data_IF_944959045353
#
_entry.id   IF_944959045353
#
_cell.length_a   1.000
_cell.length_b   1.000
_cell.length_c   1.000
_cell.angle_alpha   90.00
_cell.angle_beta   90.00
_cell.angle_gamma   90.00
#
_symmetry.space_group_name_H-M   'P 1'
#
loop_
_entity.id
_entity.type
_entity.pdbx_description
1 polymer ?
#
# COMPACT_ATOMS: atom_id res chain seq x y z
N UNK A 1 21.32 -22.12 -27.04
CA UNK A 1 20.60 -21.10 -25.67
C UNK A 1 19.98 -22.23 -24.94
N UNK A 2 21.24 -22.10 -23.45
CA UNK A 2 20.68 -23.02 -22.12
C UNK A 2 19.39 -22.46 -21.94
N UNK A 3 18.71 -22.62 -20.82
CA UNK A 3 17.59 -22.53 -20.50
C UNK A 3 17.62 -21.38 -19.34
N UNK A 4 18.84 -21.27 -18.05
CA UNK A 4 18.94 -20.16 -17.47
C UNK A 4 19.57 -19.04 -18.69
N UNK A 5 20.27 -18.79 -19.83
CA UNK A 5 20.33 -17.72 -20.64
C UNK A 5 18.81 -17.26 -21.60
N UNK A 6 18.16 -18.30 -21.82
CA UNK A 6 16.85 -18.30 -22.01
C UNK A 6 15.44 -17.34 -21.16
N UNK A 7 15.80 -17.46 -19.68
CA UNK A 7 14.79 -16.90 -18.66
C UNK A 7 15.40 -15.35 -18.85
N UNK A 8 16.76 -15.49 -18.30
CA UNK A 8 17.80 -14.10 -18.76
C UNK A 8 17.04 -13.10 -19.55
N UNK A 9 17.31 -13.74 -20.59
CA UNK A 9 16.56 -12.74 -22.36
C UNK A 9 15.55 -12.92 -21.94
N UNK A 10 14.22 -13.64 -21.52
CA UNK A 10 12.73 -13.33 -21.72
C UNK A 10 12.57 -11.88 -20.31
N UNK A 11 13.48 -12.15 -19.49
CA UNK A 11 13.53 -11.06 -18.32
C UNK A 11 13.77 -9.40 -18.89
N UNK A 12 14.84 -9.54 -19.74
CA UNK A 12 15.48 -8.64 -20.96
C UNK A 12 14.40 -7.91 -21.57
N UNK A 13 13.70 -9.16 -21.97
CA UNK A 13 12.73 -8.36 -23.02
C UNK A 13 11.62 -7.89 -22.41
N UNK A 14 11.09 -8.06 -21.57
CA UNK A 14 9.91 -7.62 -20.61
C UNK A 14 10.32 -6.56 -20.29
N UNK A 15 11.48 -6.23 -19.91
CA UNK A 15 12.13 -5.26 -19.12
C UNK A 15 11.96 -4.08 -20.57
N UNK A 16 12.33 -4.38 -21.51
CA UNK A 16 11.79 -3.16 -22.66
C UNK A 16 10.60 -3.28 -22.86
N UNK A 17 9.68 -4.64 -23.24
CA UNK A 17 8.79 -4.55 -23.83
C UNK A 17 7.45 -4.04 -23.22
N UNK A 18 7.66 -4.49 -21.66
CA UNK A 18 6.28 -4.62 -20.77
C UNK A 18 6.56 -4.32 -19.37
N UNK A 19 7.24 -2.74 -19.22
CA UNK A 19 8.21 -2.20 -18.12
C UNK A 19 7.40 -2.53 -16.87
N UNK A 20 6.50 -2.73 -17.17
CA UNK A 20 5.31 -3.49 -15.32
C UNK A 20 6.33 -4.47 -14.87
N UNK A 21 5.95 -6.16 -15.67
CA UNK A 21 6.82 -6.94 -15.57
C UNK A 21 7.87 -7.03 -15.65
N UNK A 22 8.64 -6.11 -16.51
CA UNK A 22 10.24 -5.97 -16.21
C UNK A 22 10.88 -6.03 -14.97
N UNK A 23 10.10 -4.87 -14.24
CA UNK A 23 10.48 -4.32 -12.89
C UNK A 23 10.43 -5.72 -11.91
N UNK A 24 9.11 -5.98 -12.28
CA UNK A 24 8.81 -7.06 -11.04
C UNK A 24 9.92 -8.58 -11.32
N UNK A 25 10.21 -8.74 -12.60
CA UNK A 25 11.01 -10.08 -13.03
C UNK A 25 12.92 -9.65 -12.49
N UNK A 26 12.94 -8.22 -12.34
CA UNK A 26 14.35 -7.77 -12.19
C UNK A 26 14.74 -7.88 -10.59
N UNK A 27 13.23 -7.53 -9.96
CA UNK A 27 13.36 -7.65 -8.47
C UNK A 27 12.59 -8.85 -7.68
N UNK A 28 12.52 -9.82 -8.14
CA UNK A 28 11.88 -10.89 -7.80
C UNK A 28 12.70 -12.21 -8.10
N UNK A 29 13.49 -12.90 -7.09
CA UNK A 29 14.60 -13.86 -7.04
C UNK A 29 13.86 -14.62 -7.74
N UNK A 30 14.51 -15.63 -9.27
CA UNK A 30 14.34 -16.62 -9.87
C UNK A 30 15.42 -17.98 -9.61
N UNK A 31 15.06 -18.45 -9.59
CA UNK A 31 15.73 -20.23 -8.49
C UNK A 31 15.05 -21.17 -10.00
N UNK A 32 16.47 -22.05 -10.50
CA UNK A 32 16.39 -23.26 -11.01
C UNK A 32 16.31 -23.65 -9.86
N UNK A 33 14.97 -25.09 -10.33
CA UNK A 33 14.44 -25.85 -9.31
C UNK A 33 13.71 -26.95 -10.19
N UNK A 34 14.74 -28.24 -10.58
CA UNK A 34 14.29 -29.14 -11.92
C UNK A 34 13.10 -30.26 -11.33
N UNK A 35 13.24 -30.00 -9.85
CA UNK A 35 12.06 -30.99 -8.80
C UNK A 35 10.80 -30.32 -9.39
N UNK A 36 10.67 -28.68 -9.51
CA UNK A 36 9.33 -28.09 -10.08
C UNK A 36 8.81 -28.99 -11.57
N UNK A 37 7.43 -29.66 -11.35
CA UNK A 37 6.86 -29.56 -12.60
C UNK A 37 7.32 -28.51 -14.16
N UNK A 38 6.92 -26.99 -13.74
CA UNK A 38 7.24 -26.18 -14.25
C UNK A 38 7.72 -24.66 -13.90
N UNK A 39 6.74 -24.02 -13.49
CA UNK A 39 7.01 -22.29 -12.92
C UNK A 39 6.33 -22.66 -11.86
N UNK A 40 6.81 -22.10 -10.64
CA UNK A 40 5.54 -21.90 -9.41
C UNK A 40 6.33 -20.36 -8.22
N UNK A 41 5.13 -20.07 -7.97
CA UNK A 41 6.22 -18.85 -6.42
C UNK A 41 5.47 -18.65 -5.69
N UNK A 42 5.66 -18.57 -4.61
CA UNK A 42 5.19 -18.12 -3.34
C UNK A 42 5.15 -16.59 -3.12
N UNK A 43 4.84 -15.94 -3.75
CA UNK A 43 5.46 -14.38 -3.18
C UNK A 43 6.66 -13.83 -3.54
N UNK A 44 7.83 -14.69 -2.87
CA UNK A 44 8.96 -14.37 -2.54
C UNK A 44 9.83 -14.45 -3.68
N UNK A 45 10.02 -15.57 -4.51
CA UNK A 45 10.56 -16.16 -5.23
C UNK A 45 9.75 -16.54 -6.41
N UNK A 46 10.39 -17.16 -7.75
CA UNK A 46 9.86 -17.49 -8.59
C UNK A 46 10.30 -19.15 -8.99
N UNK A 47 10.59 -19.99 -8.94
CA UNK A 47 11.09 -21.16 -9.12
C UNK A 47 10.62 -21.52 -11.10
N UNK A 48 11.68 -22.25 -11.10
CA UNK A 48 11.49 -22.57 -12.68
C UNK A 48 12.28 -24.16 -13.27
N UNK A 49 11.61 -24.86 -13.66
CA UNK A 49 11.96 -26.00 -14.06
C UNK A 49 12.80 -25.70 -15.37
N UNK A 50 14.20 -26.27 -16.02
CA UNK A 50 14.66 -26.17 -16.89
C UNK A 50 15.29 -26.88 -18.67
N UNK A 51 13.61 -28.05 -18.01
CA UNK A 51 12.96 -28.57 -19.15
C UNK A 51 12.23 -27.91 -19.77
N UNK A 52 10.92 -27.59 -18.86
CA UNK A 52 10.24 -26.79 -19.19
C UNK A 52 10.54 -24.95 -19.71
N UNK A 53 11.14 -24.65 -19.37
CA UNK A 53 11.95 -23.60 -20.17
C UNK A 53 12.46 -23.43 -21.51
N UNK A 54 12.60 -25.15 -21.46
CA UNK A 54 14.11 -25.01 -23.22
C UNK A 54 12.15 -24.82 -24.03
N UNK A 55 11.36 -26.02 -23.60
CA UNK A 55 10.13 -26.74 -24.13
C UNK A 55 9.46 -24.95 -25.06
N UNK A 56 9.30 -23.90 -24.25
CA UNK A 56 8.40 -22.94 -24.62
C UNK A 56 9.52 -22.26 -25.81
N UNK A 57 8.90 -21.35 -26.53
CA UNK A 57 9.03 -20.22 -27.31
C UNK A 57 9.29 -18.72 -26.27
N UNK A 58 9.87 -17.97 -27.03
CA UNK A 58 10.28 -16.97 -25.99
C UNK A 58 8.89 -15.86 -26.12
N UNK A 59 7.87 -15.90 -26.71
CA UNK A 59 6.78 -15.02 -26.45
C UNK A 59 5.80 -16.36 -25.11
N UNK A 60 6.03 -17.51 -25.22
CA UNK A 60 5.36 -18.29 -24.04
C UNK A 60 6.44 -17.94 -22.89
N UNK A 61 7.15 -17.82 -23.00
CA UNK A 61 8.27 -18.33 -21.58
C UNK A 61 7.87 -16.19 -20.86
N UNK A 62 7.67 -15.76 -21.77
CA UNK A 62 7.18 -14.36 -21.33
C UNK A 62 6.17 -14.29 -20.53
N UNK A 63 4.89 -15.18 -21.32
CA UNK A 63 3.40 -15.24 -20.97
C UNK A 63 3.67 -16.37 -19.33
N UNK A 64 4.69 -16.91 -19.28
CA UNK A 64 4.43 -17.84 -18.28
C UNK A 64 5.19 -17.00 -16.84
N UNK A 65 6.02 -16.34 -17.36
CA UNK A 65 6.89 -15.44 -16.53
C UNK A 65 5.96 -14.70 -15.58
N UNK A 66 5.41 -13.54 -16.81
CA UNK A 66 3.89 -12.38 -16.28
C UNK A 66 2.71 -13.45 -15.61
N UNK A 67 2.74 -14.45 -15.89
CA UNK A 67 1.88 -15.52 -15.41
C UNK A 67 1.77 -15.56 -13.39
N UNK A 68 3.29 -15.67 -13.13
CA UNK A 68 3.51 -15.84 -11.56
C UNK A 68 3.96 -14.94 -11.29
N UNK A 69 4.54 -13.46 -12.12
CA UNK A 69 4.00 -12.40 -11.42
C UNK A 69 2.87 -11.84 -11.46
N UNK A 70 1.65 -12.26 -12.18
CA UNK A 70 0.75 -11.67 -11.79
C UNK A 70 -0.05 -12.40 -10.09
N UNK A 71 0.45 -13.55 -10.19
CA UNK A 71 0.08 -13.87 -8.56
C UNK A 71 0.59 -13.08 -7.30
N UNK A 72 1.72 -12.85 -7.40
CA UNK A 72 2.70 -12.00 -6.72
C UNK A 72 2.03 -10.71 -6.49
N UNK A 73 1.19 -10.17 -7.61
CA UNK A 73 0.85 -8.54 -7.89
C UNK A 73 -0.67 -8.70 -7.52
N UNK A 74 -1.15 -9.77 -7.91
CA UNK A 74 -2.92 -9.77 -6.97
C UNK A 74 -2.95 -10.12 -5.89
N UNK A 75 -1.90 -10.68 -5.00
CA UNK A 75 -1.61 -11.06 -3.64
C UNK A 75 -2.33 -12.40 -3.82
N UNK A 76 -1.88 -13.34 -4.77
CA UNK A 76 -2.63 -14.67 -4.54
C UNK A 76 -1.64 -15.64 -3.41
N UNK A 77 -0.83 -15.28 -3.42
CA UNK A 77 0.48 -16.02 -2.23
C UNK A 77 0.17 -16.38 -0.26
N UNK A 78 -1.48 -16.34 -0.87
CA UNK A 78 -1.79 -16.13 0.62
C UNK A 78 -2.51 -17.45 0.96
N UNK A 79 -2.54 -17.56 2.49
CA UNK A 79 -3.23 -19.06 3.64
C UNK A 79 -4.63 -18.57 3.32
N UNK A 80 -5.32 -19.66 2.24
CA UNK A 80 -7.11 -19.18 2.14
C UNK A 80 -7.47 -20.55 2.76
N UNK A 81 -7.64 -20.38 4.06
CA UNK A 81 -8.47 -22.03 4.57
C UNK A 81 -10.40 -22.14 4.59
N UNK A 82 -10.74 -20.97 4.46
CA UNK A 82 -12.41 -20.85 4.18
C UNK A 82 -12.70 -19.89 3.07
N UNK A 83 -14.08 -20.25 2.56
CA UNK A 83 -14.34 -19.46 1.43
C UNK A 83 -15.74 -19.89 2.03
N UNK A 84 -16.80 -19.12 1.94
CA UNK A 84 -18.55 -18.78 2.20
C UNK A 84 -18.55 -19.50 3.57
N UNK A 85 -17.51 -20.03 4.26
CA UNK A 85 -18.10 -20.96 5.75
C UNK A 85 -17.71 -21.70 5.01
N UNK A 86 -17.22 -22.86 4.08
CA UNK A 86 -16.52 -24.15 4.09
C UNK A 86 -15.09 -24.03 3.23
N UNK A 87 -14.48 -25.22 4.23
CA UNK A 87 -12.78 -25.20 3.87
C UNK A 87 -12.77 -25.38 2.16
N UNK A 88 -11.63 -24.41 2.25
CA UNK A 88 -11.05 -24.07 0.84
C UNK A 88 -10.68 -25.09 0.13
N UNK A 89 -11.28 -25.37 -1.20
CA UNK A 89 -10.45 -26.21 -2.02
C UNK A 89 -9.31 -25.61 -3.02
N UNK A 90 -8.04 -25.78 -2.60
CA UNK A 90 -7.01 -25.05 -2.80
C UNK A 90 -6.82 -25.27 -4.61
N UNK A 91 -7.19 -26.84 -4.98
CA UNK A 91 -6.89 -26.92 -6.17
C UNK A 91 -7.57 -26.09 -6.81
N UNK A 92 -8.87 -25.96 -6.47
CA UNK A 92 -10.14 -25.34 -7.54
C UNK A 92 -9.96 -23.76 -7.51
N UNK A 93 -9.25 -23.14 -6.55
CA UNK A 93 -8.75 -22.02 -5.93
C UNK A 93 -7.41 -21.51 -6.93
N UNK A 94 -7.00 -22.44 -6.94
CA UNK A 94 -5.60 -22.40 -7.98
C UNK A 94 -6.06 -21.64 -9.34
N UNK A 95 -7.06 -22.59 -10.10
CA UNK A 95 -7.56 -23.06 -11.51
C UNK A 95 -8.39 -21.59 -11.56
N UNK A 96 -9.64 -21.02 -10.54
CA UNK A 96 -10.12 -19.79 -10.51
C UNK A 96 -9.11 -18.99 -10.61
N UNK A 97 -7.79 -18.71 -10.05
CA UNK A 97 -7.38 -17.43 -10.31
C UNK A 97 -6.40 -17.64 -11.64
N UNK A 98 -5.93 -18.41 -11.76
CA UNK A 98 -5.20 -19.10 -13.41
C UNK A 98 -6.18 -18.29 -14.26
N UNK A 99 -7.38 -18.77 -14.63
CA UNK A 99 -8.44 -18.43 -15.47
C UNK A 99 -8.63 -16.79 -15.24
N UNK A 100 -8.64 -16.53 -14.44
CA UNK A 100 -8.52 -14.38 -14.52
C UNK A 100 -7.42 -14.00 -15.03
N UNK A 101 -6.02 -14.53 -14.67
CA UNK A 101 -4.85 -13.76 -14.93
C UNK A 101 -4.77 -14.14 -16.48
N UNK A 102 -4.55 -15.53 -16.32
CA UNK A 102 -4.72 -15.42 -18.44
C UNK A 102 -5.57 -15.00 -18.85
N UNK A 103 -6.94 -14.46 -18.54
CA UNK A 103 -7.66 -13.70 -19.17
C UNK A 103 -7.06 -12.26 -19.86
N UNK A 104 -6.71 -11.99 -18.39
CA UNK A 104 -6.44 -10.46 -18.53
C UNK A 104 -4.61 -10.29 -19.40
N UNK A 105 -3.86 -11.25 -19.40
CA UNK A 105 -2.57 -11.51 -20.01
C UNK A 105 -2.66 -11.43 -21.05
N UNK A 106 -4.22 -12.41 -21.83
CA UNK A 106 -4.14 -12.27 -23.64
C UNK A 106 -4.59 -11.02 -23.83
N UNK A 107 -5.55 -10.24 -22.96
CA UNK A 107 -6.28 -8.78 -23.74
C UNK A 107 -4.83 -8.23 -23.30
N UNK A 108 -3.94 -8.21 -22.52
CA UNK A 108 -2.61 -7.59 -22.88
C UNK A 108 -2.03 -7.53 -24.19
N UNK A 109 -2.40 -8.85 -25.16
CA UNK A 109 -1.98 -9.28 -26.12
C UNK A 109 -0.94 -10.05 -25.52
N UNK A 110 -0.44 -10.81 -24.84
CA UNK A 110 0.24 -11.95 -24.79
C UNK A 110 -0.13 -13.51 -25.02
N UNK A 111 0.82 -14.34 -25.95
CA UNK A 111 0.83 -15.24 -26.13
C UNK A 111 0.59 -16.56 -24.90
N UNK A 112 -0.15 -17.03 -24.82
CA UNK A 112 -0.63 -18.41 -23.90
C UNK A 112 0.07 -19.49 -24.46
N UNK A 113 0.75 -20.18 -23.48
CA UNK A 113 1.29 -21.82 -24.28
C UNK A 113 -0.13 -22.61 -24.13
N UNK A 114 0.30 -23.79 -25.45
CA UNK A 114 -1.09 -24.66 -25.09
C UNK A 114 -1.63 -25.36 -23.92
N UNK A 115 -2.66 -25.75 -23.78
CA UNK A 115 -3.40 -26.40 -22.97
C UNK A 115 -3.70 -25.25 -21.46
N UNK A 116 -3.61 -23.84 -21.55
CA UNK A 116 -3.75 -23.10 -20.31
C UNK A 116 -5.50 -23.01 -19.92
N UNK A 117 -5.72 -22.65 -19.16
CA UNK A 117 -6.96 -22.24 -18.87
C UNK A 117 -7.41 -21.10 -19.18
N UNK A 118 -8.34 -20.76 -20.16
CA UNK A 118 -9.35 -19.61 -20.46
C UNK A 118 -10.72 -20.25 -20.98
N UNK A 119 -11.34 -19.42 -20.70
CA UNK A 119 -12.85 -19.24 -21.05
C UNK A 119 -13.17 -17.78 -21.30
N UNK A 120 -13.85 -17.44 -22.37
CA UNK A 120 -14.42 -16.45 -22.53
C UNK A 120 -15.33 -15.64 -21.39
N UNK A 121 -16.16 -16.32 -20.74
CA UNK A 121 -17.58 -16.23 -19.69
C UNK A 121 -16.59 -15.85 -18.61
N UNK A 122 -15.45 -15.80 -18.06
CA UNK A 122 -14.96 -15.66 -17.27
C UNK A 122 -13.92 -14.20 -16.98
N UNK A 123 -14.01 -13.20 -18.35
CA UNK A 123 -13.86 -11.73 -18.15
C UNK A 123 -14.10 -11.11 -17.41
N UNK A 124 -13.56 -10.35 -16.93
CA UNK A 124 -13.77 -9.28 -16.24
C UNK A 124 -14.48 -9.72 -14.56
N UNK A 125 -13.90 -10.80 -14.55
CA UNK A 125 -14.44 -11.62 -12.94
C UNK A 125 -13.45 -11.74 -12.15
N UNK A 126 -13.35 -11.78 -10.97
CA UNK A 126 -12.39 -11.52 -10.02
C UNK A 126 -12.72 -13.25 -9.72
N UNK A 127 -11.70 -13.63 -8.90
CA UNK A 127 -10.98 -15.15 -8.92
C UNK A 127 -12.50 -16.20 -8.56
N UNK A 128 -12.57 -15.44 -6.93
CA UNK A 128 -13.59 -15.64 -5.98
C UNK A 128 -14.64 -16.56 -6.85
N UNK A 129 -15.54 -14.84 -8.11
CA UNK A 129 -16.82 -15.15 -8.85
C UNK A 129 -16.47 -16.86 -9.30
N UNK A 130 -15.21 -16.74 -10.02
CA UNK A 130 -15.15 -17.81 -10.92
C UNK A 130 -15.22 -19.21 -9.99
N UNK A 131 -14.39 -19.14 -8.53
CA UNK A 131 -14.77 -20.59 -8.18
C UNK A 131 -15.82 -20.76 -7.53
N UNK A 132 -16.82 -20.12 -7.31
CA UNK A 132 -17.91 -20.57 -6.79
C UNK A 132 -19.16 -20.66 -7.98
N UNK A 133 -18.48 -20.51 -9.27
CA UNK A 133 -19.12 -20.61 -10.55
C UNK A 133 -18.40 -22.23 -10.78
N UNK A 134 -17.14 -22.68 -10.33
CA UNK A 134 -16.53 -23.68 -11.00
C UNK A 134 -16.81 -24.65 -9.47
N UNK A 135 -17.25 -24.20 -8.51
CA UNK A 135 -17.73 -25.17 -7.19
C UNK A 135 -18.89 -25.79 -7.47
N UNK A 136 -19.87 -25.05 -8.21
CA UNK A 136 -21.05 -25.28 -8.51
C UNK A 136 -21.36 -26.26 -9.79
N UNK A 137 -20.25 -26.60 -10.23
CA UNK A 137 -19.87 -28.12 -11.68
C UNK A 137 -20.14 -29.32 -10.76
N UNK A 138 -20.50 -30.25 -11.69
CA UNK A 138 -20.00 -32.03 -10.47
C UNK A 138 -18.65 -31.69 -10.79
N UNK A 139 -17.81 -32.73 -9.85
CA UNK A 139 -16.24 -32.53 -9.40
C UNK A 139 -16.00 -33.40 -11.07
N UNK A 140 -16.56 -34.39 -11.78
CA UNK A 140 -15.85 -34.93 -12.83
C UNK A 140 -15.94 -33.84 -13.62
N UNK A 141 -16.60 -32.73 -13.95
CA UNK A 141 -16.85 -31.79 -14.83
C UNK A 141 -15.69 -30.59 -14.53
N UNK A 142 -15.55 -30.18 -13.58
CA UNK A 142 -14.29 -29.67 -13.32
C UNK A 142 -12.98 -28.86 -13.95
N UNK A 143 -12.65 -27.96 -14.40
CA UNK A 143 -11.69 -28.10 -14.80
C UNK A 143 -10.02 -28.53 -14.35
N UNK A 144 -9.68 -29.18 -14.71
CA UNK A 144 -7.86 -29.77 -14.03
C UNK A 144 -6.65 -28.37 -14.27
N UNK A 145 -5.85 -28.49 -13.15
CA UNK A 145 -4.65 -27.41 -12.91
C UNK A 145 -4.29 -27.34 -14.59
N UNK A 146 -3.55 -26.22 -14.34
CA UNK A 146 -2.94 -26.40 -16.27
C UNK A 146 -1.87 -27.22 -16.02
N UNK A 147 -1.41 -27.70 -17.29
CA UNK A 147 -0.29 -28.17 -17.14
C UNK A 147 0.88 -27.49 -17.23
N UNK A 148 1.21 -26.46 -17.78
CA UNK A 148 2.36 -25.89 -17.21
C UNK A 148 2.16 -24.59 -16.07
N UNK A 149 0.82 -24.43 -15.17
CA UNK A 149 1.16 -23.50 -14.00
C UNK A 149 1.70 -24.22 -12.89
N UNK A 150 2.23 -23.67 -11.93
CA UNK A 150 2.41 -24.16 -10.52
C UNK A 150 1.25 -23.95 -9.62
N UNK A 151 1.67 -24.68 -8.63
CA UNK A 151 0.52 -24.47 -7.23
C UNK A 151 1.25 -23.05 -6.79
N UNK A 152 0.36 -22.27 -6.31
CA UNK A 152 0.56 -20.75 -5.96
C UNK A 152 1.09 -21.26 -4.32
N UNK A 153 2.38 -21.14 -3.59
CA UNK A 153 2.81 -21.18 -2.42
C UNK A 153 2.44 -19.85 -1.46
N UNK A 154 2.60 -19.96 -0.02
CA UNK A 154 2.48 -19.10 0.74
C UNK A 154 3.81 -18.87 0.91
N UNK A 155 4.31 -17.19 1.06
CA UNK A 155 5.23 -16.61 2.03
C UNK A 155 5.88 -17.44 3.09
N UNK A 156 7.37 -17.80 3.28
CA UNK A 156 8.09 -18.64 4.50
C UNK A 156 8.84 -17.72 5.12
N UNK A 157 8.81 -17.88 6.13
CA UNK A 157 10.35 -17.91 6.72
C UNK A 157 11.38 -18.63 6.54
N UNK A 158 12.61 -18.18 6.98
CA UNK A 158 14.31 -19.04 7.45
C UNK A 158 13.92 -20.61 7.78
N UNK A 159 12.80 -20.64 8.45
CA UNK A 159 12.36 -21.88 9.12
C UNK A 159 11.42 -22.95 8.13
N UNK A 160 11.09 -22.84 7.28
CA UNK A 160 9.76 -22.98 6.20
C UNK A 160 8.75 -22.88 6.88
N UNK A 161 7.84 -22.01 8.06
CA UNK A 161 6.93 -21.79 8.14
C UNK A 161 5.68 -20.35 7.42
N UNK A 162 5.24 -20.54 7.07
CA UNK A 162 4.20 -19.61 6.12
C UNK A 162 4.64 -18.20 7.18
N UNK A 163 4.67 -17.18 6.65
CA UNK A 163 5.12 -15.71 7.60
C UNK A 163 3.63 -15.55 7.71
N UNK A 164 3.40 -14.76 9.34
CA UNK A 164 2.61 -14.59 9.78
C UNK A 164 3.04 -13.05 10.72
N UNK A 165 1.64 -12.18 11.03
CA UNK A 165 1.50 -11.19 12.00
C UNK A 165 2.40 -9.89 11.19
N UNK A 166 3.86 -9.49 11.68
CA UNK A 166 4.19 -8.19 11.18
C UNK A 166 5.01 -8.99 9.97
N UNK A 167 5.63 -10.04 9.65
CA UNK A 167 6.49 -10.40 9.14
C UNK A 167 5.85 -10.34 7.79
N UNK A 168 4.39 -10.94 7.87
CA UNK A 168 3.69 -11.01 6.29
C UNK A 168 3.03 -9.72 6.49
N UNK A 169 3.12 -8.37 7.18
CA UNK A 169 2.88 -6.91 6.97
C UNK A 169 3.70 -6.87 5.86
N UNK A 170 5.21 -6.84 6.83
CA UNK A 170 6.31 -6.28 5.84
C UNK A 170 6.30 -6.96 4.37
N UNK A 171 6.56 -8.32 4.37
CA UNK A 171 6.65 -8.53 3.01
C UNK A 171 4.81 -8.23 1.71
N UNK A 172 3.99 -7.96 2.52
CA UNK A 172 2.99 -7.07 1.72
C UNK A 172 3.15 -5.68 1.16
N UNK A 173 4.05 -4.85 2.18
CA UNK A 173 4.62 -3.47 1.61
C UNK A 173 5.85 -3.90 1.03
N UNK A 174 6.38 -4.76 0.96
CA UNK A 174 7.57 -4.82 0.02
C UNK A 174 6.99 -5.35 -1.29
N UNK A 175 5.94 -6.16 -1.40
CA UNK A 175 5.26 -6.38 -2.50
C UNK A 175 4.52 -5.19 -3.37
N UNK A 176 3.90 -4.33 -2.39
CA UNK A 176 3.06 -3.09 -2.83
C UNK A 176 4.30 -1.35 -3.41
N UNK A 177 5.47 -1.40 -2.49
CA UNK A 177 6.56 -0.71 -2.72
C UNK A 177 6.97 -1.24 -4.52
N UNK A 178 7.39 -2.77 -4.83
CA UNK A 178 7.37 -3.27 -6.11
C UNK A 178 6.83 -2.26 -6.94
N UNK A 179 5.07 -2.92 -6.76
CA UNK A 179 4.13 -2.59 -7.20
C UNK A 179 4.29 -1.51 -7.69
N UNK A 180 4.40 -0.45 -6.70
CA UNK A 180 4.11 1.19 -7.50
C UNK A 180 5.28 1.54 -8.03
N UNK A 181 6.32 0.92 -8.15
CA UNK A 181 7.82 1.34 -8.67
C UNK A 181 7.72 0.51 -10.34
N UNK A 182 6.95 -0.35 -10.14
CA UNK A 182 6.80 -1.22 -11.54
C UNK A 182 5.95 -0.14 -12.23
N UNK A 183 4.76 0.46 -11.91
CA UNK A 183 3.68 0.97 -12.24
C UNK A 183 4.19 2.33 -12.93
N UNK A 184 4.72 3.23 -11.69
CA UNK A 184 5.40 4.54 -12.56
C UNK A 184 6.91 4.09 -13.28
N UNK A 185 7.00 2.82 -13.50
CA UNK A 185 8.20 2.73 -14.52
C UNK A 185 7.51 2.34 -16.26
N UNK A 186 6.24 1.92 -16.13
CA UNK A 186 5.34 1.49 -16.97
C UNK A 186 4.95 2.83 -17.71
N UNK A 187 4.51 4.05 -16.69
CA UNK A 187 3.70 5.04 -16.90
C UNK A 187 5.10 6.26 -17.82
N UNK A 188 6.05 6.06 -17.11
CA UNK A 188 7.30 6.82 -17.62
C UNK A 188 7.57 6.31 -19.21
N UNK A 189 7.48 4.93 -19.27
CA UNK A 189 8.10 4.98 -21.06
C UNK A 189 6.79 4.90 -21.96
N UNK A 190 5.75 4.96 -21.33
CA UNK A 190 4.35 4.58 -22.07
C UNK A 190 4.31 3.66 -22.58
N UNK A 191 5.21 2.72 -22.43
CA UNK A 191 4.95 1.39 -23.46
C UNK A 191 3.99 0.04 -22.32
N UNK A 192 3.40 -0.59 -23.14
CA UNK A 192 3.11 -1.96 -22.39
C UNK A 192 1.70 -1.55 -22.34
N UNK A 193 0.45 -2.02 -21.81
CA UNK A 193 -0.70 -2.51 -21.35
C UNK A 193 -0.60 -2.74 -20.26
N UNK A 194 -0.85 -1.98 -19.14
CA UNK A 194 -1.46 -2.77 -17.56
C UNK A 194 -3.04 -3.60 -17.58
N UNK A 195 -2.46 -4.95 -17.22
CA UNK A 195 -3.56 -5.81 -16.99
C UNK A 195 -5.15 -5.15 -16.26
N UNK A 196 -6.17 -5.01 -16.47
CA UNK A 196 -6.84 -4.60 -15.71
C UNK A 196 -7.03 -4.76 -14.12
N UNK A 197 -6.54 -6.22 -13.93
CA UNK A 197 -6.64 -6.30 -12.34
C UNK A 197 -5.59 -5.57 -11.49
N UNK A 198 -4.27 -4.87 -12.52
CA UNK A 198 -3.21 -4.35 -12.19
C UNK A 198 -3.49 -3.25 -11.67
N UNK A 199 -4.04 -2.59 -12.90
CA UNK A 199 -4.83 -1.33 -12.73
C UNK A 199 -6.04 -1.00 -11.97
N UNK A 200 -6.68 -1.93 -11.19
CA UNK A 200 -7.34 -2.18 -10.21
C UNK A 200 -6.97 -2.31 -8.51
N UNK A 201 -5.96 -2.95 -8.68
CA UNK A 201 -5.04 -3.23 -7.30
C UNK A 201 -4.03 -2.08 -7.46
N UNK A 202 -3.23 -1.46 -8.34
CA UNK A 202 -2.84 -0.08 -8.07
C UNK A 202 -3.72 0.76 -7.93
N UNK A 203 -5.03 1.23 -8.52
CA UNK A 203 -5.85 2.00 -7.87
C UNK A 203 -6.32 1.79 -6.43
N UNK A 204 -6.23 0.79 -6.17
CA UNK A 204 -6.87 0.33 -4.30
C UNK A 204 -5.38 1.20 -3.62
N UNK A 205 -4.62 0.55 -4.22
CA UNK A 205 -2.98 0.97 -3.96
C UNK A 205 -3.19 2.37 -3.45
N UNK A 206 -3.12 3.11 -4.89
CA UNK A 206 -3.61 4.65 -4.59
C UNK A 206 -4.70 5.22 -3.59
N UNK A 207 -5.76 4.35 -3.64
CA UNK A 207 -6.61 4.78 -3.03
C UNK A 207 -6.47 4.00 -1.34
N UNK A 208 -6.17 3.11 -1.26
CA UNK A 208 -5.47 2.36 -0.24
C UNK A 208 -4.22 3.33 0.62
N UNK A 209 -4.67 4.22 1.40
CA UNK A 209 -4.01 4.69 1.91
C UNK A 209 -2.57 4.65 2.46
N UNK A 210 -1.88 5.89 1.46
CA UNK A 210 -0.72 6.30 2.20
C UNK A 210 -1.07 6.51 3.57
N UNK A 211 -0.27 5.52 4.52
CA UNK A 211 -1.32 5.21 5.88
C UNK A 211 -0.95 6.72 6.50
N UNK A 212 -2.17 7.35 6.96
CA UNK A 212 -2.14 8.75 7.79
C UNK A 212 -0.88 8.46 8.50
N UNK A 213 -0.03 7.24 9.23
CA UNK A 213 1.18 7.61 9.66
C UNK A 213 2.45 7.52 9.11
N UNK A 214 2.32 7.48 7.80
CA UNK A 214 3.37 7.36 6.69
C UNK A 214 3.70 8.98 6.41
N UNK A 215 2.38 9.46 6.14
CA UNK A 215 1.96 10.88 5.65
C UNK A 215 2.53 11.67 6.71
N UNK A 216 2.22 11.47 7.75
CA UNK A 216 2.18 12.36 9.03
C UNK A 216 3.70 12.07 9.48
N UNK A 217 4.57 11.00 9.02
CA UNK A 217 5.55 10.72 9.46
C UNK A 217 6.75 11.68 8.35
N UNK A 218 6.45 11.67 7.24
CA UNK A 218 7.16 12.70 6.24
C UNK A 218 6.81 14.08 6.14
N UNK A 219 5.22 14.34 6.78
CA UNK A 219 5.01 15.76 7.05
C UNK A 219 5.68 16.20 8.55
N UNK A 220 5.81 15.56 9.63
CA UNK A 220 6.37 15.50 11.19
C UNK A 220 7.75 15.46 10.50
N UNK A 221 8.47 14.64 10.03
CA UNK A 221 9.72 14.28 9.85
C UNK A 221 10.46 15.47 9.24
N UNK A 222 10.10 16.22 8.41
CA UNK A 222 10.76 17.09 7.27
C UNK A 222 11.76 16.78 6.42
N UNK A 223 12.29 17.27 5.69
CA UNK A 223 13.30 16.98 4.86
C UNK A 223 14.96 17.66 5.65
N UNK A 224 14.15 17.67 6.96
CA UNK A 224 15.49 17.81 7.67
C UNK A 224 16.60 17.30 8.09
N UNK A 225 18.22 17.66 7.74
CA UNK A 225 18.88 16.76 7.76
C UNK A 225 19.42 16.53 8.81
N UNK A 226 19.61 15.49 9.63
CA UNK A 226 19.84 14.94 10.75
C UNK A 226 21.12 15.47 11.02
N UNK A 227 21.06 16.65 12.17
CA UNK A 227 22.56 17.74 12.45
C UNK A 227 22.99 16.57 13.55
N UNK A 228 24.18 16.10 13.31
CA UNK A 228 25.19 15.30 14.06
C UNK A 228 25.54 16.09 15.31
N UNK A 229 25.22 16.05 16.44
CA UNK A 229 25.63 16.96 17.58
C UNK A 229 26.62 15.91 18.79
N UNK A 230 27.84 17.05 18.81
CA UNK A 230 28.78 15.78 19.59
C UNK A 230 28.31 16.33 21.17
N UNK A 231 27.31 17.03 21.31
CA UNK A 231 27.30 17.72 22.95
C UNK A 231 26.32 15.97 23.76
N UNK A 232 26.19 15.10 22.83
CA UNK A 232 25.93 14.09 23.79
C UNK A 232 26.68 12.73 23.38
N UNK A 233 27.15 12.22 23.69
CA UNK A 233 27.79 11.25 23.30
C UNK A 233 26.72 9.47 22.68
N UNK A 234 27.26 9.05 21.72
CA UNK A 234 26.27 7.51 21.38
C UNK A 234 26.45 7.28 22.38
N UNK A 235 25.75 6.51 23.85
CA UNK A 235 25.98 5.95 24.55
C UNK A 235 26.67 4.26 24.32
N UNK A 236 25.80 3.67 23.23
CA UNK A 236 26.16 2.43 23.05
C UNK A 236 27.68 2.42 22.52
N UNK A 237 28.21 3.28 21.69
CA UNK A 237 29.86 3.41 20.75
C UNK A 237 30.37 3.80 21.68
N UNK A 238 30.44 4.84 22.95
CA UNK A 238 31.16 4.96 24.50
C UNK A 238 31.21 3.70 25.42
N UNK A 239 29.90 2.97 25.46
CA UNK A 239 30.02 1.54 26.22
C UNK A 239 30.71 0.58 25.69
N UNK A 240 30.58 0.38 24.71
CA UNK A 240 31.12 -0.90 23.89
C UNK A 240 32.55 -0.52 23.52
N UNK A 241 32.95 0.24 22.68
CA UNK A 241 34.49 0.62 22.03
C UNK A 241 34.95 1.84 22.09
N UNK A 242 34.84 2.39 23.68
CA UNK A 242 35.45 3.92 23.83
C UNK A 242 35.31 5.01 23.08
N UNK A 243 34.59 5.08 21.87
CA UNK A 243 34.85 6.15 21.03
C UNK A 243 33.88 7.26 20.94
N UNK A 244 34.35 8.79 21.10
CA UNK A 244 33.33 9.61 21.24
C UNK A 244 32.93 10.20 19.36
N UNK A 245 31.08 8.76 19.29
CA UNK A 245 30.70 9.81 18.06
C UNK A 245 29.93 10.20 18.61
N UNK A 246 29.46 10.91 17.47
CA UNK A 246 27.63 12.27 17.64
C UNK A 246 26.64 11.46 17.56
N UNK A 247 25.86 11.84 17.87
CA UNK A 247 24.68 11.42 18.01
C UNK A 247 23.48 12.31 17.29
N UNK A 248 23.05 11.53 16.17
CA UNK A 248 21.82 12.13 16.17
C UNK A 248 21.09 12.80 16.86
N UNK A 249 20.80 14.22 17.23
CA UNK A 249 19.60 14.86 17.91
C UNK A 249 18.51 14.75 17.03
N UNK A 250 17.69 13.92 17.32
CA UNK A 250 16.22 14.41 16.52
C UNK A 250 16.43 15.98 17.71
N UNK A 251 15.90 17.37 17.15
CA UNK A 251 15.32 18.21 17.54
C UNK A 251 13.52 17.77 17.96
N UNK A 252 13.31 16.69 18.21
CA UNK A 252 12.37 16.53 18.21
C UNK A 252 11.09 16.96 17.16
N UNK A 253 9.79 16.71 17.18
CA UNK A 253 8.50 17.07 16.02
C UNK A 253 7.77 18.43 16.59
N UNK A 254 8.00 19.66 16.25
CA UNK A 254 8.40 20.92 16.43
C UNK A 254 6.53 20.86 16.99
N UNK A 255 6.06 22.35 16.77
CA UNK A 255 4.60 22.49 17.53
C UNK A 255 3.67 21.90 16.35
N UNK A 256 2.45 21.84 16.61
CA UNK A 256 1.84 20.93 15.70
C UNK A 256 0.61 21.89 16.41
N UNK A 257 -0.17 21.94 14.67
CA UNK A 257 -2.00 22.73 14.93
C UNK A 257 -2.46 21.62 14.32
N UNK A 258 -3.46 21.43 15.34
CA UNK A 258 -4.99 20.45 14.40
C UNK A 258 -6.53 21.33 15.26
N UNK A 259 -6.61 21.38 13.35
CA UNK A 259 -7.88 21.81 13.14
C UNK A 259 -8.75 20.82 12.72
N UNK A 260 -9.39 20.39 13.63
CA UNK A 260 -10.79 19.57 13.78
C UNK A 260 -12.10 20.42 13.48
N UNK A 261 -12.73 19.86 12.30
CA UNK A 261 -14.00 20.08 12.06
C UNK A 261 -15.54 19.57 12.67
N UNK A 262 -15.38 20.39 13.76
CA UNK A 262 -17.26 19.77 14.38
C UNK A 262 -18.63 19.91 13.36
N UNK A 263 -18.40 20.60 12.44
CA UNK A 263 -19.71 20.60 11.53
C UNK A 263 -20.77 19.65 11.17
N UNK A 264 -22.08 19.97 11.32
CA UNK A 264 -23.02 18.70 11.57
C UNK A 264 -22.77 17.85 10.21
N UNK A 265 -21.85 17.69 9.41
CA UNK A 265 -21.86 16.53 8.86
C UNK A 265 -20.71 15.26 9.14
N UNK A 266 -19.74 15.63 10.17
CA UNK A 266 -18.94 14.77 11.04
C UNK A 266 -19.65 14.83 12.12
N UNK A 267 -19.78 12.82 12.69
CA UNK A 267 -20.17 12.21 13.28
C UNK A 267 -19.80 12.31 14.28
N UNK A 268 -19.73 12.17 15.87
CA UNK A 268 -19.28 11.95 16.86
C UNK A 268 -18.20 11.01 17.09
N UNK A 269 -18.73 9.83 16.56
CA UNK A 269 -17.29 8.22 15.89
C UNK A 269 -16.19 8.70 15.11
N UNK A 270 -16.38 9.56 14.06
CA UNK A 270 -15.64 9.88 12.75
C UNK A 270 -14.27 11.23 13.75
N UNK A 271 -14.82 11.73 14.87
CA UNK A 271 -14.06 12.86 15.52
C UNK A 271 -13.70 12.19 17.04
N UNK A 272 -13.86 10.95 17.59
CA UNK A 272 -13.61 10.15 18.30
C UNK A 272 -12.09 9.60 17.56
N UNK A 273 -12.67 8.79 16.64
CA UNK A 273 -11.85 8.09 15.66
C UNK A 273 -10.51 8.81 15.82
N UNK A 274 -11.00 9.72 14.52
CA UNK A 274 -9.26 10.51 14.33
C UNK A 274 -8.73 11.30 15.05
N UNK A 275 -9.16 11.75 16.38
CA UNK A 275 -8.55 12.37 17.65
C UNK A 275 -7.79 10.92 18.35
N UNK A 276 -8.49 9.45 18.24
CA UNK A 276 -8.07 8.26 18.92
C UNK A 276 -6.81 8.62 17.91
N UNK A 277 -6.41 8.54 16.38
CA UNK A 277 -5.12 7.98 15.82
C UNK A 277 -4.27 9.23 15.65
N UNK A 278 -4.67 10.59 16.17
CA UNK A 278 -3.86 11.80 16.52
C UNK A 278 -3.20 11.12 18.10
N UNK A 279 -3.66 10.98 18.70
CA UNK A 279 -3.07 10.43 20.27
C UNK A 279 -2.10 9.50 19.89
N UNK A 280 -2.49 8.12 19.38
CA UNK A 280 -1.20 7.21 18.78
C UNK A 280 -0.22 8.35 18.70
N UNK A 281 -0.08 9.07 17.81
CA UNK A 281 0.95 9.79 16.86
C UNK A 281 1.92 10.48 18.14
N UNK A 282 0.57 11.79 18.59
CA UNK A 282 1.44 12.25 19.79
C UNK A 282 2.02 11.77 21.08
N UNK A 283 1.78 10.58 20.92
CA UNK A 283 2.14 9.68 21.77
C UNK A 283 3.53 9.21 21.50
N UNK A 284 3.63 8.63 19.89
CA UNK A 284 4.93 8.21 19.33
C UNK A 284 6.10 8.99 19.34
N UNK A 285 5.35 10.37 18.69
CA UNK A 285 6.65 11.55 18.26
C UNK A 285 6.94 12.16 19.56
N UNK A 286 5.82 12.86 20.60
CA UNK A 286 6.36 13.43 21.85
C UNK A 286 6.29 15.11 21.11
N UNK A 287 5.46 15.39 20.55
CA UNK A 287 5.88 16.91 19.94
C UNK A 287 5.88 17.99 21.19
N UNK A 288 6.61 19.39 21.07
CA UNK A 288 6.71 19.95 21.58
C UNK A 288 5.34 20.54 22.16
N UNK A 289 4.67 20.74 21.49
CA UNK A 289 2.61 21.50 21.81
C UNK A 289 2.54 20.56 20.44
N UNK A 290 0.76 20.35 20.95
CA UNK A 290 -0.35 20.37 20.02
C UNK A 290 -1.65 21.33 20.85
N UNK A 291 -1.83 21.95 19.74
CA UNK A 291 -3.00 22.71 19.45
C UNK A 291 -4.14 22.20 19.41
N UNK A 292 -5.31 21.79 19.40
CA UNK A 292 -6.13 21.72 19.23
C UNK A 292 -7.29 22.64 18.83
N UNK A 293 -7.95 23.11 17.68
CA UNK A 293 -8.85 24.25 17.52
C UNK A 293 -10.07 23.12 16.65
N UNK A 294 -10.90 23.83 17.46
CA UNK A 294 -12.39 23.17 17.02
C UNK A 294 -12.86 24.09 16.04
N UNK A 295 -13.30 23.71 14.89
CA UNK A 295 -14.34 24.94 14.22
C UNK A 295 -15.47 24.50 13.26
N UNK A 296 -16.26 25.00 13.04
CA UNK A 296 -17.43 24.85 12.28
C UNK A 296 -17.41 26.11 11.26
N UNK A 297 -18.78 26.80 11.25
CA UNK A 297 -18.48 28.23 10.62
C UNK A 297 -17.88 29.18 11.35
N UNK A 298 -17.61 28.97 12.50
CA UNK A 298 -16.08 30.09 13.55
C UNK A 298 -15.15 28.76 14.31
N UNK A 299 -14.34 29.49 14.80
CA UNK A 299 -13.46 29.02 16.16
C UNK A 299 -14.27 28.61 17.24
N UNK A 300 -14.76 27.15 17.56
CA UNK A 300 -15.17 27.54 18.55
C UNK A 300 -14.62 26.75 19.91
N UNK A 301 -14.11 26.23 20.06
CA UNK A 301 -12.84 25.55 21.01
C UNK A 301 -11.46 25.74 20.91
N UNK A 302 -10.45 25.76 21.79
CA UNK A 302 -8.81 25.77 21.67
C UNK A 302 -8.39 25.48 22.72
N UNK A 303 -8.07 24.30 22.75
CA UNK A 303 -6.83 23.64 23.79
C UNK A 303 -5.69 23.51 23.66
N UNK A 304 -3.92 24.11 24.28
CA UNK A 304 -3.30 23.78 24.43
C UNK A 304 -2.49 22.11 24.57
N UNK A 305 -1.98 21.30 24.99
CA UNK A 305 -1.24 20.78 25.45
C UNK A 305 0.33 20.19 24.90
N UNK A 306 0.99 20.06 26.08
CA UNK A 306 2.55 20.41 26.30
C UNK A 306 3.01 18.88 26.77
N UNK A 307 4.38 18.75 26.21
CA UNK A 307 5.27 17.48 26.52
C UNK A 307 4.58 16.27 26.88
N UNK A 308 3.81 15.91 26.07
CA UNK A 308 3.25 14.59 25.91
C UNK A 308 1.55 14.86 27.30
N UNK A 309 1.07 15.76 27.68
CA UNK A 309 0.14 15.91 28.27
C UNK A 309 -0.93 16.14 27.46
N UNK A 310 -1.17 15.08 26.67
CA UNK A 310 -2.71 14.75 25.89
C UNK A 310 -3.64 13.64 26.34
N UNK A 311 -4.66 14.51 26.23
CA UNK A 311 -5.63 13.84 27.23
C UNK A 311 -6.22 12.27 26.17
N UNK A 312 -6.85 11.45 26.80
CA UNK A 312 -7.47 10.28 26.52
C UNK A 312 -8.94 10.68 25.61
N UNK A 313 -9.60 11.85 26.08
CA UNK A 313 -10.74 12.33 24.67
C UNK A 313 -10.73 13.62 25.22
N UNK A 314 -11.10 14.12 23.89
CA UNK A 314 -11.90 15.46 23.90
C UNK A 314 -13.18 15.55 23.91
N UNK A 315 -13.94 16.37 24.26
CA UNK A 315 -15.19 17.04 23.72
C UNK A 315 -15.30 17.80 22.70
N UNK A 316 -15.79 17.16 21.78
CA UNK A 316 -16.06 18.46 20.60
C UNK A 316 -17.60 19.03 20.77
N UNK A 317 -17.11 20.20 20.26
CA UNK A 317 -18.60 21.52 20.36
C UNK A 317 -18.17 22.09 19.37
N UNK A 318 -19.93 22.48 18.81
CA UNK A 318 -20.14 22.92 17.39
C UNK A 318 -21.37 22.18 16.63
N UNK A 319 -21.72 22.42 15.67
CA UNK A 319 -22.91 22.04 14.84
C UNK A 319 -22.98 23.09 13.75
N UNK A 320 -22.19 23.69 13.78
CA UNK A 320 -22.54 24.53 12.28
C UNK A 320 -22.29 23.88 10.87
N UNK A 321 -22.04 24.88 10.15
CA UNK A 321 -21.55 24.86 8.56
C UNK A 321 -20.15 24.27 8.77
N UNK A 322 -19.24 24.77 8.14
CA UNK A 322 -18.19 23.99 7.18
C UNK A 322 -17.42 25.02 6.74
N UNK A 323 -17.15 25.58 7.81
CA UNK A 323 -15.65 27.14 7.31
C UNK A 323 -14.69 26.91 7.90
N UNK A 324 -13.15 26.74 7.00
CA UNK A 324 -12.06 26.67 7.47
C UNK A 324 -11.47 27.69 7.84
N UNK A 325 -11.71 28.84 6.66
CA UNK A 325 -11.13 30.03 6.53
C UNK A 325 -10.41 30.53 8.23
N UNK A 326 -11.53 30.54 9.34
CA UNK A 326 -11.58 31.26 10.85
C UNK A 326 -10.24 30.31 11.44
N UNK A 327 -10.67 29.41 11.14
CA UNK A 327 -9.41 28.38 12.27
C UNK A 327 -7.76 28.86 11.61
N UNK A 328 -7.91 28.80 10.10
CA UNK A 328 -6.23 29.38 10.19
C UNK A 328 -6.79 30.82 10.10
N UNK A 329 -6.89 31.44 10.11
CA UNK A 329 -7.11 33.23 10.71
C UNK A 329 -6.62 33.23 12.23
N UNK A 330 -7.33 32.26 12.92
CA UNK A 330 -6.96 32.36 14.64
C UNK A 330 -5.64 31.68 14.79
N UNK A 331 -4.74 30.75 13.70
CA UNK A 331 -3.68 30.48 14.34
C UNK A 331 -2.61 31.66 14.17
N UNK A 332 -2.90 32.47 13.07
CA UNK A 332 -2.08 33.66 13.09
C UNK A 332 -2.39 34.85 14.02
N UNK A 333 -3.51 34.98 13.89
CA UNK A 333 -3.72 36.20 15.02
C UNK A 333 -3.59 35.96 16.18
N UNK A 334 -3.53 35.09 17.01
CA UNK A 334 -3.09 34.48 17.95
C UNK A 334 -1.77 33.89 18.36
N UNK A 335 -0.88 34.47 17.56
CA UNK A 335 0.46 33.58 17.62
C UNK A 335 0.76 32.21 18.31
N UNK A 336 0.00 31.38 17.43
CA UNK A 336 -0.26 29.97 17.99
C UNK A 336 1.14 29.42 17.20
N UNK A 337 2.19 28.79 18.23
CA UNK A 337 3.19 28.29 17.44
C UNK A 337 3.01 26.85 16.70
N UNK A 338 3.23 26.60 15.59
CA UNK A 338 3.35 25.70 14.58
C UNK A 338 4.42 26.02 14.05
N UNK A 339 4.54 24.32 13.12
CA UNK A 339 5.53 24.26 12.80
C UNK A 339 5.02 23.36 11.27
N UNK A 340 3.48 22.83 11.74
CA UNK A 340 2.60 22.07 10.93
C UNK A 340 1.31 22.42 11.23
N UNK A 341 0.65 22.39 9.97
CA UNK A 341 -0.98 22.00 10.31
C UNK A 341 -1.85 20.99 9.94
N UNK A 342 -2.56 20.24 10.96
CA UNK A 342 -3.39 18.95 10.50
C UNK A 342 -4.69 19.14 10.46
N UNK A 343 -5.39 18.95 9.26
CA UNK A 343 -7.22 19.36 9.11
C UNK A 343 -8.19 18.49 8.97
N UNK A 344 -8.17 18.02 10.13
CA UNK A 344 -9.70 16.62 9.83
C UNK A 344 -10.83 17.24 9.70
N UNK A 345 -11.44 16.67 8.67
CA UNK A 345 -12.78 17.21 8.15
C UNK A 345 -13.01 15.72 6.90
N UNK A 346 -14.44 16.28 6.81
CA UNK A 346 -14.62 15.63 5.58
C UNK A 346 -15.32 15.99 4.39
N UNK A 347 -13.96 17.10 4.12
CA UNK A 347 -13.91 17.96 2.73
C UNK A 347 -15.24 18.84 2.19
N UNK A 348 -16.43 18.67 2.91
CA UNK A 348 -17.42 19.35 2.81
C UNK A 348 -16.90 21.03 2.67
N UNK A 349 -15.76 21.27 2.46
CA UNK A 349 -15.69 22.79 2.85
C UNK A 349 -16.19 23.87 1.31
N UNK A 350 -16.73 24.88 1.73
CA UNK A 350 -17.13 25.46 0.39
C UNK A 350 -15.84 26.68 0.34
N UNK A 351 -14.98 27.01 1.79
CA UNK A 351 -14.25 28.23 1.35
C UNK A 351 -13.49 27.79 2.17
N UNK A 352 -12.31 27.63 1.50
CA UNK A 352 -10.85 27.74 1.33
C UNK A 352 -10.20 29.13 1.91
N UNK A 353 -8.81 28.86 2.38
CA UNK A 353 -8.17 30.44 3.25
C UNK A 353 -7.59 30.47 1.74
N UNK A 354 -7.56 31.90 1.37
CA UNK A 354 -7.22 33.04 0.04
C UNK A 354 -5.02 32.68 0.27
N UNK A 355 -5.28 32.57 1.78
CA UNK A 355 -3.76 32.49 1.79
C UNK A 355 -3.07 30.91 2.23
N UNK A 356 -2.13 30.76 1.81
CA UNK A 356 -1.49 29.50 1.97
C UNK A 356 -0.47 29.60 2.82
N UNK A 357 -0.72 29.17 4.08
CA UNK A 357 0.06 28.70 5.23
C UNK A 357 1.41 28.87 4.40
N UNK A 358 2.49 29.23 5.25
CA UNK A 358 4.22 28.70 5.00
C UNK A 358 4.66 27.61 5.80
N UNK A 359 3.93 26.70 6.28
CA UNK A 359 3.99 25.33 6.75
C UNK A 359 3.35 24.36 6.34
N UNK A 360 3.85 23.22 6.46
CA UNK A 360 3.27 22.04 6.02
C UNK A 360 1.27 22.07 6.35
N UNK A 361 0.66 21.52 5.35
CA UNK A 361 -0.88 21.52 5.76
C UNK A 361 -0.85 19.81 5.36
N UNK A 362 -1.52 18.93 6.11
CA UNK A 362 -1.93 17.56 6.16
C UNK A 362 -3.73 17.69 5.77
N UNK A 363 -4.15 17.53 4.93
CA UNK A 363 -5.64 17.38 4.86
C UNK A 363 -6.20 15.89 5.55
N UNK A 364 -7.05 15.41 6.84
CA UNK A 364 -7.05 14.10 7.06
C UNK A 364 -8.88 14.14 6.52
N UNK A 365 -8.84 13.63 5.65
CA UNK A 365 -10.39 13.42 5.17
C UNK A 365 -11.21 11.89 5.61
N UNK A 366 -12.26 12.26 6.17
CA UNK A 366 -12.94 10.86 6.79
C UNK A 366 -13.78 10.47 5.04
N UNK A 367 -13.94 10.84 4.14
CA UNK A 367 -14.30 10.64 2.72
C UNK A 367 -13.59 10.18 1.58
N UNK A 368 -13.52 9.30 0.92
CA UNK A 368 -12.82 9.05 -0.10
C UNK A 368 -13.35 9.81 -1.31
N UNK A 369 -14.50 10.35 -1.25
CA UNK A 369 -14.94 11.56 -2.20
C UNK A 369 -14.88 13.22 -2.21
N UNK A 370 -13.77 13.29 -2.46
CA UNK A 370 -13.19 15.14 -2.27
C UNK A 370 -13.08 16.01 -3.71
N UNK A 371 -13.06 16.95 -3.40
CA UNK A 371 -12.61 18.08 -4.00
C UNK A 371 -11.11 18.36 -3.61
N UNK A 372 -10.01 18.21 -4.14
CA UNK A 372 -8.58 18.24 -3.79
C UNK A 372 -8.36 19.66 -3.06
N UNK A 373 -8.20 19.78 -1.87
CA UNK A 373 -7.93 21.33 -1.54
C UNK A 373 -7.01 21.80 -2.01
N UNK A 374 -6.63 23.39 -2.62
CA UNK A 374 -6.15 23.92 -2.96
C UNK A 374 -4.39 23.81 -2.57
N UNK A 375 -3.95 23.95 -1.57
CA UNK A 375 -2.65 23.27 -1.10
C UNK A 375 -2.38 22.40 0.17
N UNK A 376 -1.67 21.97 0.38
CA UNK A 376 -1.14 21.49 1.42
C UNK A 376 -1.39 19.29 0.77
N UNK A 377 -1.11 18.49 1.43
CA UNK A 377 -1.40 17.08 0.96
C UNK A 377 -2.47 16.79 1.66
N UNK A 378 -3.29 15.39 1.01
CA UNK A 378 -4.28 14.84 1.56
C UNK A 378 -4.48 13.62 1.98
N UNK A 379 -4.77 12.73 2.64
CA UNK A 379 -4.72 11.23 3.33
C UNK A 379 -6.48 10.98 3.82
N UNK A 380 -7.19 10.28 3.65
CA UNK A 380 -8.55 9.43 4.24
C UNK A 380 -7.81 8.46 4.99
N UNK A 381 -9.14 8.26 6.01
CA UNK A 381 -8.91 7.58 6.73
C UNK A 381 -10.53 7.16 7.00
N UNK A 382 -10.33 5.60 6.85
CA UNK A 382 -11.29 4.74 6.66
C UNK A 382 -12.06 4.79 8.42
N UNK A 383 -13.35 5.45 8.58
CA UNK A 383 -13.71 5.28 9.83
C UNK A 383 -14.78 4.11 9.61
N UNK A 384 -14.65 3.54 10.65
CA UNK A 384 -15.19 2.14 10.46
C UNK A 384 -16.66 2.41 10.59
N UNK A 385 -17.17 1.35 10.26
CA UNK A 385 -18.83 1.30 10.05
C UNK A 385 -19.40 0.24 11.19
#
# INVERSE_FOLDING_TARGET
MDAPTKIARAKAQLAYNQPFFGVFALDTPFIQDDDQPTMCTNGQWIKWNSEAALRWSDSERQFVICHEIMHIALEHCVEIKEIDGEPADLKLVNVAMDYVINAQLIEAGMIMPEGGLYDPQYRGMGWLQVYRLLKKMPPPDRPQPQPWGGDVGTPKDGQGNTLTGEAAKQHQNDINIRMTKAVQTAEARGVGKLPAGIEEAVSKLRQTKVRFEDVLLRVIGGDQPDDYTFRKPNKHAWHEQGLYLPTVENDGVGDIAMLFDSSRSMSTPELEQGFSEVKSLVEDFCPRSVTVVQFDGEVQKVDTFYDGDFPDKIEFTGRGGTRVEPAFKYLDRADVPHDQIIVFTDMGIDDYPDIHPDVPVLWVSTTSRFVAPPFGETTVIEVGA
#
